data_IF_862342288099
#
_entry.id   IF_862342288099
#
_cell.length_a   1.000
_cell.length_b   1.000
_cell.length_c   1.000
_cell.angle_alpha   90.00
_cell.angle_beta   90.00
_cell.angle_gamma   90.00
#
_symmetry.space_group_name_H-M   'P 1'
#
loop_
_entity.id
_entity.type
_entity.pdbx_description
1 polymer ?
#
# COMPACT_ATOMS: atom_id res chain seq x y z
N UNK A 1 -2.77 -2.56 -10.93
CA UNK A 1 -1.84 -1.70 -12.52
C UNK A 1 -2.23 -0.22 -12.35
N UNK A 2 -2.81 0.57 -12.16
CA UNK A 2 -2.80 1.86 -12.29
C UNK A 2 -1.76 2.32 -11.30
N UNK A 3 -2.26 2.11 -10.14
CA UNK A 3 -1.91 2.38 -8.83
C UNK A 3 -0.37 2.01 -8.90
N UNK A 4 0.42 0.86 -8.96
CA UNK A 4 1.34 0.28 -9.18
C UNK A 4 2.42 0.72 -10.21
N UNK A 5 2.14 1.02 -11.25
CA UNK A 5 2.60 1.98 -12.61
C UNK A 5 2.83 3.37 -11.94
N UNK A 6 2.09 3.91 -11.38
CA UNK A 6 2.57 5.35 -10.74
C UNK A 6 3.53 5.07 -9.71
N UNK A 7 3.38 4.37 -8.76
CA UNK A 7 4.54 3.72 -7.72
C UNK A 7 5.97 3.85 -8.23
N UNK A 8 6.27 2.41 -9.37
CA UNK A 8 7.15 2.68 -10.41
C UNK A 8 7.71 3.55 -10.88
N UNK A 9 7.09 4.67 -11.38
CA UNK A 9 7.22 5.54 -12.17
C UNK A 9 7.77 6.50 -10.73
N UNK A 10 7.49 6.75 -9.53
CA UNK A 10 7.58 7.81 -8.48
C UNK A 10 9.61 7.19 -7.77
N UNK A 11 9.43 5.64 -8.17
CA UNK A 11 10.90 5.28 -7.34
C UNK A 11 11.63 5.10 -8.82
N UNK A 12 11.81 5.33 -9.91
CA UNK A 12 12.35 5.14 -11.11
C UNK A 12 12.60 3.96 -11.40
N UNK A 13 11.82 3.25 -11.05
CA UNK A 13 11.77 1.23 -11.46
C UNK A 13 10.32 1.27 -12.45
N UNK A 14 11.20 -0.40 -13.39
CA UNK A 14 9.79 -0.56 -13.81
C UNK A 14 9.43 -1.32 -12.92
N UNK A 15 7.54 -1.31 -13.28
CA UNK A 15 7.11 -2.03 -12.82
C UNK A 15 7.63 -3.72 -13.04
N UNK A 16 7.44 -4.88 -11.72
CA UNK A 16 7.45 -6.47 -11.95
C UNK A 16 6.17 -6.62 -13.12
N UNK A 17 6.44 -6.16 -14.29
CA UNK A 17 5.46 -7.14 -15.07
C UNK A 17 5.44 -8.25 -15.15
N UNK A 18 5.65 -9.04 -14.18
CA UNK A 18 5.06 -10.75 -13.73
C UNK A 18 4.00 -10.84 -13.50
N UNK A 19 2.51 -10.30 -14.18
CA UNK A 19 1.58 -11.04 -14.43
C UNK A 19 1.20 -12.04 -14.31
N UNK A 20 1.59 -12.76 -13.36
CA UNK A 20 0.97 -14.03 -12.57
C UNK A 20 0.72 -14.27 -11.43
N UNK A 21 -0.01 -15.09 -10.97
CA UNK A 21 -0.64 -14.61 -9.22
C UNK A 21 0.36 -14.55 -8.49
N UNK A 22 0.50 -13.37 -7.80
CA UNK A 22 1.68 -12.95 -6.98
C UNK A 22 1.53 -14.21 -5.75
N UNK A 23 2.09 -15.13 -5.68
CA UNK A 23 1.71 -15.70 -4.11
C UNK A 23 2.52 -15.31 -3.07
N UNK A 24 3.34 -14.39 -3.65
CA UNK A 24 4.63 -13.43 -2.60
C UNK A 24 4.12 -12.80 -1.58
N UNK A 25 2.54 -12.33 -1.93
CA UNK A 25 1.96 -11.43 -0.65
C UNK A 25 2.85 -9.70 -0.85
N UNK A 26 3.21 -9.70 -1.81
CA UNK A 26 3.58 -7.86 -2.14
C UNK A 26 3.74 -8.29 -3.64
N UNK A 27 3.81 -6.58 -4.02
CA UNK A 27 3.63 -6.04 -5.67
C UNK A 27 5.43 -6.22 -5.86
N UNK A 28 5.88 -5.04 -5.14
CA UNK A 28 7.49 -4.52 -5.54
C UNK A 28 8.83 -5.37 -4.43
N UNK A 29 10.01 -4.86 -4.79
CA UNK A 29 11.10 -4.51 -4.23
C UNK A 29 11.58 -3.31 -4.38
N UNK A 30 11.60 -2.19 -3.45
CA UNK A 30 12.05 -0.80 -3.48
C UNK A 30 13.53 -1.18 -2.45
N UNK A 31 14.86 -0.28 -2.76
CA UNK A 31 16.14 -0.46 -1.60
C UNK A 31 16.00 -1.81 -0.75
N UNK A 32 15.46 -2.85 -1.25
CA UNK A 32 15.59 -4.35 -0.53
C UNK A 32 14.40 -4.35 0.56
N UNK A 33 12.86 -3.58 0.30
CA UNK A 33 12.18 -3.90 1.44
C UNK A 33 10.77 -4.46 -0.06
N UNK A 34 9.89 -5.02 0.64
CA UNK A 34 8.88 -5.81 0.01
C UNK A 34 7.69 -4.66 0.13
N UNK A 35 7.22 -4.06 -0.92
CA UNK A 35 6.51 -3.55 -0.95
C UNK A 35 4.43 -3.92 -1.24
N UNK A 36 3.62 -3.14 -0.83
CA UNK A 36 2.08 -3.92 -1.29
C UNK A 36 1.21 -2.56 -1.30
N UNK A 37 1.42 -2.38 -2.95
CA UNK A 37 1.04 -0.86 -3.16
C UNK A 37 -0.82 -1.05 -3.45
N UNK A 38 -1.39 -0.07 -2.25
CA UNK A 38 -3.00 -0.15 -2.25
C UNK A 38 -3.34 1.03 -3.18
N UNK A 39 -4.61 0.95 -4.49
CA UNK A 39 -4.91 2.07 -4.65
C UNK A 39 -6.44 2.61 -4.29
N UNK A 40 -6.56 3.43 -4.38
CA UNK A 40 -8.08 3.96 -3.80
C UNK A 40 -8.37 5.22 -5.12
N UNK A 41 -9.93 5.39 -5.53
CA UNK A 41 -10.53 6.09 -6.16
C UNK A 41 -11.31 7.29 -5.18
N UNK A 42 -11.32 6.68 -3.99
CA UNK A 42 -11.96 7.73 -3.03
C UNK A 42 -10.53 8.89 -2.23
N UNK A 43 -11.18 10.09 -1.96
CA UNK A 43 -10.08 11.32 -1.55
C UNK A 43 -11.48 11.53 -0.10
N UNK A 44 -11.01 11.96 0.97
CA UNK A 44 -9.66 11.06 1.60
C UNK A 44 -10.49 9.90 1.85
N UNK A 45 -9.04 8.49 1.31
CA UNK A 45 -9.25 7.54 1.27
C UNK A 45 -8.81 6.46 2.52
N UNK A 46 -8.92 5.12 2.77
CA UNK A 46 -7.96 4.27 3.72
C UNK A 46 -6.80 3.36 3.28
N UNK A 47 -5.51 3.69 3.62
CA UNK A 47 -5.14 2.43 3.36
C UNK A 47 -5.01 0.83 4.21
N UNK A 48 -5.60 0.22 3.72
CA UNK A 48 -6.16 -0.95 3.99
C UNK A 48 -5.36 -2.05 3.88
N UNK A 49 -6.03 -3.06 4.81
CA UNK A 49 -5.23 -4.62 4.60
C UNK A 49 -5.63 -5.74 4.77
N UNK A 50 -6.03 -6.66 4.28
CA UNK A 50 -6.89 -8.18 4.91
C UNK A 50 -6.87 -8.65 6.50
N UNK A 51 -7.60 -8.43 7.42
CA UNK A 51 -7.17 -9.09 8.68
C UNK A 51 -6.78 -10.16 8.89
N UNK A 52 -6.59 -11.27 7.33
CA UNK A 52 -5.59 -12.63 7.11
C UNK A 52 -4.21 -12.13 6.68
N UNK A 53 -3.57 -11.20 6.26
CA UNK A 53 -2.48 -10.90 6.03
C UNK A 53 -1.93 -10.81 6.63
N UNK A 54 -0.72 -11.76 6.72
CA UNK A 54 -0.06 -11.55 7.80
C UNK A 54 1.49 -10.16 7.49
N UNK A 55 1.79 -10.39 8.74
CA UNK A 55 2.66 -8.87 9.01
C UNK A 55 3.61 -9.02 8.09
N UNK A 56 4.53 -9.93 7.83
CA UNK A 56 5.85 -10.58 7.28
C UNK A 56 5.29 -10.66 5.80
N UNK A 57 4.24 -10.47 5.38
CA UNK A 57 3.94 -10.71 3.94
C UNK A 57 4.80 -9.53 2.67
N UNK A 58 4.74 -8.52 3.47
CA UNK A 58 5.35 -6.92 2.73
C UNK A 58 6.02 -6.31 4.32
N UNK A 59 7.21 -5.55 3.90
CA UNK A 59 7.63 -4.88 5.03
C UNK A 59 6.82 -3.40 4.94
N UNK A 60 6.46 -2.90 3.23
CA UNK A 60 5.71 -1.42 3.68
C UNK A 60 4.54 -1.65 2.93
N UNK A 61 3.44 -1.09 2.95
CA UNK A 61 2.16 -0.94 2.50
C UNK A 61 2.01 0.68 1.99
N UNK A 62 1.75 1.17 0.83
CA UNK A 62 1.87 2.34 -0.10
C UNK A 62 -0.14 2.73 -0.22
N UNK A 63 -0.40 3.90 -0.04
CA UNK A 63 -1.87 4.16 -0.34
C UNK A 63 -1.35 4.93 -1.90
N UNK A 64 -2.06 5.02 -2.94
CA UNK A 64 -1.95 5.82 -4.23
C UNK A 64 -3.80 6.10 -4.13
N UNK A 65 -3.93 7.62 -4.68
CA UNK A 65 -4.96 8.10 -5.01
C UNK A 65 -5.10 7.39 -6.38
N UNK A 66 -5.73 7.09 -7.61
CA UNK A 66 -5.58 6.64 -8.58
C UNK A 66 -6.79 7.20 -9.38
N UNK A 67 -7.13 7.92 -9.84
CA UNK A 67 -7.76 8.59 -10.95
C UNK A 67 -7.59 9.01 -12.08
N UNK A 68 -7.79 7.94 -13.04
CA UNK A 68 -7.28 8.35 -14.53
C UNK A 68 -7.90 9.55 -15.14
N UNK A 69 -6.65 10.58 -15.54
CA UNK A 69 -5.17 9.95 -15.54
C UNK A 69 -4.20 10.34 -14.91
N UNK A 70 -4.97 11.10 -13.42
CA UNK A 70 -4.31 11.67 -12.01
C UNK A 70 -3.68 10.54 -11.42
N UNK A 71 -2.66 10.52 -10.57
CA UNK A 71 -1.92 9.60 -9.87
C UNK A 71 -1.54 9.83 -8.55
N UNK A 72 -1.73 10.14 -7.29
CA UNK A 72 -1.07 10.99 -6.37
C UNK A 72 -0.91 9.66 -5.32
N UNK A 73 0.12 9.32 -4.87
CA UNK A 73 0.97 9.08 -3.83
C UNK A 73 0.77 9.79 -2.54
N UNK A 74 -0.39 9.04 -1.61
CA UNK A 74 -0.59 9.73 -0.67
C UNK A 74 0.31 9.53 0.34
N UNK A 75 1.33 8.37 0.66
CA UNK A 75 2.00 8.01 1.99
C UNK A 75 1.75 6.29 2.17
N UNK A 76 2.63 6.21 3.12
CA UNK A 76 2.30 4.81 3.56
C UNK A 76 2.48 4.50 5.06
N UNK A 77 2.87 3.11 5.36
CA UNK A 77 2.99 2.31 6.49
C UNK A 77 3.78 1.53 6.77
N UNK A 78 4.56 1.07 7.61
CA UNK A 78 4.72 -0.17 7.95
C UNK A 78 3.88 -1.26 8.20
N UNK A 79 4.34 -2.29 7.81
CA UNK A 79 3.30 -3.97 8.11
C UNK A 79 3.17 -3.78 9.66
N UNK A 80 4.12 -3.60 10.14
CA UNK A 80 3.67 -3.67 11.78
C UNK A 80 2.96 -2.18 12.11
N UNK A 81 2.69 -1.04 11.54
CA UNK A 81 2.13 -0.35 11.87
C UNK A 81 0.57 -0.51 11.68
N UNK A 82 0.48 -0.62 10.08
CA UNK A 82 -0.74 -1.13 9.78
C UNK A 82 -2.12 -2.58 10.22
N UNK A 83 -0.89 -3.76 10.46
CA UNK A 83 -1.48 -4.95 10.76
C UNK A 83 -1.38 -4.80 12.43
N UNK A 84 -2.07 -3.87 12.88
CA UNK A 84 -2.23 -4.13 14.48
C UNK A 84 -3.74 -3.93 15.24
N UNK A 85 -3.90 -4.48 16.35
CA UNK A 85 -5.20 -4.47 16.47
C UNK A 85 -5.93 -3.18 16.25
N UNK A 86 -5.04 -2.71 16.98
CA UNK A 86 -6.13 -1.19 17.01
C UNK A 86 -6.23 -0.43 15.71
N UNK A 87 -6.04 -1.18 14.74
CA UNK A 87 -6.41 -0.56 13.41
C UNK A 87 -7.48 -1.59 12.93
N UNK A 88 -7.97 -2.59 13.28
CA UNK A 88 -9.18 -3.65 13.17
C UNK A 88 -10.00 -2.68 13.25
N UNK A 89 -11.18 -2.35 12.28
CA UNK A 89 -12.37 -2.01 11.98
C UNK A 89 -13.17 -2.57 11.15
N UNK A 90 -14.45 -2.80 11.51
CA UNK A 90 -15.81 -3.39 10.45
C UNK A 90 -16.27 -1.47 9.78
N UNK A 91 -16.18 -1.26 8.42
CA UNK A 91 -16.16 -0.31 8.12
C UNK A 91 -17.67 -0.60 6.96
N UNK A 92 -18.45 -1.74 7.08
CA UNK A 92 -19.05 -2.20 6.46
C UNK A 92 -18.85 -3.28 5.23
N UNK A 93 -17.84 -3.46 4.67
CA UNK A 93 -17.22 -4.47 3.87
C UNK A 93 -16.52 -5.60 4.58
N UNK A 94 -16.50 -6.03 6.36
CA UNK A 94 -15.92 -6.98 7.08
C UNK A 94 -14.59 -6.23 7.68
N UNK A 95 -14.12 -6.70 8.63
CA UNK A 95 -12.96 -6.61 9.90
C UNK A 95 -11.82 -6.51 8.53
N UNK A 96 -11.28 -5.57 8.35
CA UNK A 96 -9.95 -5.53 8.11
C UNK A 96 -9.10 -4.45 9.00
N UNK A 97 -8.12 -4.27 8.40
CA UNK A 97 -6.71 -2.98 8.72
C UNK A 97 -7.42 -2.01 8.08
N UNK A 98 -7.42 -0.56 9.14
CA UNK A 98 -7.55 0.58 8.37
C UNK A 98 -6.55 1.62 9.08
N UNK A 99 -5.66 2.27 7.76
CA UNK A 99 -5.50 3.47 8.68
C UNK A 99 -5.47 4.86 8.01
N UNK A 100 -6.29 6.58 8.62
CA UNK A 100 -6.63 7.17 7.35
C UNK A 100 -5.22 8.20 7.08
N UNK A 101 -5.52 8.34 6.14
CA UNK A 101 -4.55 9.49 4.93
C UNK A 101 -3.53 10.13 6.26
N UNK A 102 -4.21 10.91 6.99
CA UNK A 102 -3.56 11.84 8.16
C UNK A 102 -2.26 10.83 9.18
N UNK A 103 -2.70 10.05 9.07
CA UNK A 103 -1.52 8.98 9.70
C UNK A 103 -0.47 8.42 8.85
N UNK A 104 -0.87 8.08 7.64
CA UNK A 104 0.79 8.05 6.75
C UNK A 104 1.59 8.42 6.69
N UNK A 105 2.88 7.91 6.46
CA UNK A 105 3.99 8.52 6.58
C UNK A 105 4.78 8.52 4.95
N UNK A 106 5.19 10.37 4.85
CA UNK A 106 5.92 10.53 3.84
C UNK A 106 7.06 9.60 3.43
N UNK A 107 6.71 8.63 2.03
CA UNK A 107 7.78 7.49 1.60
C UNK A 107 9.47 7.86 1.82
N UNK A 108 10.01 9.22 1.98
CA UNK A 108 10.76 9.31 1.91
C UNK A 108 11.28 9.47 3.76
N UNK A 109 10.76 9.24 4.27
CA UNK A 109 10.96 8.79 5.78
C UNK A 109 11.05 7.51 6.37
N UNK A 110 9.97 6.77 5.23
CA UNK A 110 9.68 5.18 5.24
C UNK A 110 11.00 4.39 4.37
N UNK A 111 11.81 5.17 3.53
CA UNK A 111 13.17 4.74 2.83
C UNK A 111 14.46 5.38 3.05
N UNK A 112 14.25 6.16 3.98
CA UNK A 112 15.08 7.03 4.52
C UNK A 112 16.22 5.98 5.08
#
# INVERSE_FOLDING_TARGET
MGGELAVCKYFNRWPDLSVGPHYSGYDLKVKGRKVDVKSTTYNPGYLQASKNKHVNACDIFILVYAKFPEFEIIGGATSEQLISRANLSDIGFGTNYYLEQSQLTPLELLFG
#
